data_IF_530270723928
#
_entry.id   IF_530270723928
#
_cell.length_a   1.000
_cell.length_b   1.000
_cell.length_c   1.000
_cell.angle_alpha   90.00
_cell.angle_beta   90.00
_cell.angle_gamma   90.00
#
_symmetry.space_group_name_H-M   'P 1'
#
loop_
_entity.id
_entity.type
_entity.pdbx_description
1 polymer ?
#
# COMPACT_ATOMS: atom_id res chain seq x y z
N UNK A 1 10.19 3.82 -12.81
CA UNK A 1 11.65 3.76 -12.99
C UNK A 1 12.51 4.56 -12.49
N UNK A 2 11.87 5.64 -10.80
CA UNK A 2 12.21 6.50 -10.20
C UNK A 2 12.34 5.35 -8.57
N UNK A 3 11.47 4.41 -8.36
CA UNK A 3 11.56 3.56 -7.64
C UNK A 3 12.44 2.86 -7.47
N UNK A 4 12.64 1.79 -8.88
CA UNK A 4 13.67 1.11 -9.15
C UNK A 4 15.13 1.47 -9.02
N UNK A 5 15.54 2.92 -9.26
CA UNK A 5 16.79 3.05 -9.42
C UNK A 5 17.23 3.93 -7.66
N UNK A 6 16.13 4.21 -7.05
CA UNK A 6 16.10 4.61 -5.41
C UNK A 6 16.57 3.28 -5.18
N UNK A 7 15.57 1.92 -5.54
CA UNK A 7 15.49 0.74 -4.20
C UNK A 7 17.19 0.16 -4.54
N UNK A 8 18.08 0.12 -5.70
CA UNK A 8 19.27 -0.04 -5.75
C UNK A 8 19.97 0.63 -5.48
N UNK A 9 20.13 2.13 -5.29
CA UNK A 9 20.89 2.63 -5.13
C UNK A 9 20.95 2.92 -3.32
N UNK A 10 19.48 2.46 -2.80
CA UNK A 10 19.91 2.60 -1.20
C UNK A 10 19.94 1.06 -0.82
N UNK A 11 19.60 0.22 -1.24
CA UNK A 11 20.09 -1.32 -0.99
C UNK A 11 21.57 -2.15 -1.30
N UNK A 12 22.08 -1.15 -2.63
CA UNK A 12 22.98 -1.65 -3.30
C UNK A 12 24.34 -1.61 -2.69
N UNK A 13 24.28 -2.52 -1.03
CA UNK A 13 25.97 -2.75 -0.62
C UNK A 13 25.97 -4.06 -0.23
N UNK A 14 27.47 -4.15 -0.35
CA UNK A 14 27.92 -5.76 -0.42
C UNK A 14 28.71 -5.76 1.08
N UNK A 15 27.91 -6.98 2.07
CA UNK A 15 28.52 -7.16 3.05
C UNK A 15 29.68 -9.03 2.99
N UNK A 16 30.16 -9.27 3.48
CA UNK A 16 31.32 -10.36 3.64
C UNK A 16 32.58 -10.37 2.31
N UNK A 17 33.46 -11.60 2.56
CA UNK A 17 34.61 -11.97 1.58
C UNK A 17 35.26 -10.63 1.99
N UNK A 18 35.61 -9.98 2.71
CA UNK A 18 36.74 -8.54 3.10
C UNK A 18 35.69 -7.39 2.16
N UNK A 19 34.56 -7.55 2.64
CA UNK A 19 33.58 -5.92 1.95
C UNK A 19 32.94 -5.60 3.39
N UNK A 20 32.76 -4.48 3.53
CA UNK A 20 32.01 -4.17 4.95
C UNK A 20 31.42 -3.10 4.36
N UNK A 21 29.95 -3.36 3.63
CA UNK A 21 28.93 -2.43 3.32
C UNK A 21 29.61 -1.68 2.00
N UNK A 22 30.40 -2.18 1.18
CA UNK A 22 30.91 -1.23 -0.10
C UNK A 22 29.54 -1.47 -1.24
N UNK A 23 29.95 -0.11 -1.44
CA UNK A 23 28.31 0.52 -2.56
C UNK A 23 29.00 -0.76 -3.75
N UNK A 24 27.47 -1.22 -4.34
CA UNK A 24 28.05 -2.45 -5.07
C UNK A 24 26.74 -2.52 -6.12
N UNK A 25 26.16 -1.28 -7.04
CA UNK A 25 24.94 -1.51 -7.46
C UNK A 25 25.02 -2.14 -8.86
N UNK A 26 26.07 -2.16 -9.41
CA UNK A 26 26.05 -2.53 -10.61
C UNK A 26 26.51 -4.31 -10.69
N UNK A 27 26.22 -4.52 -9.21
CA UNK A 27 26.64 -6.01 -9.13
C UNK A 27 25.48 -6.60 -8.64
N UNK A 28 24.70 -5.90 -7.61
CA UNK A 28 23.06 -5.75 -7.76
C UNK A 28 22.16 -6.10 -8.57
N UNK A 29 22.43 -4.90 -9.62
CA UNK A 29 21.37 -5.00 -10.62
C UNK A 29 22.19 -6.16 -11.91
N UNK A 30 23.03 -6.89 -11.68
CA UNK A 30 23.34 -8.13 -12.42
C UNK A 30 22.58 -9.13 -11.93
N UNK A 31 22.55 -9.20 -10.25
CA UNK A 31 22.15 -10.45 -9.83
C UNK A 31 20.77 -10.24 -9.66
N UNK A 32 19.62 -8.98 -9.51
CA UNK A 32 18.60 -9.00 -9.89
C UNK A 32 18.22 -9.72 -11.19
N UNK A 33 18.74 -9.33 -12.26
CA UNK A 33 18.52 -10.09 -13.25
C UNK A 33 18.63 -11.66 -13.52
N UNK A 34 19.12 -12.49 -12.18
CA UNK A 34 18.98 -13.77 -12.41
C UNK A 34 17.66 -14.12 -11.22
N UNK A 35 16.95 -13.27 -10.83
CA UNK A 35 15.99 -13.56 -9.37
C UNK A 35 14.91 -14.50 -10.08
N UNK A 36 14.64 -15.55 -9.97
CA UNK A 36 13.25 -15.93 -10.57
C UNK A 36 12.08 -15.88 -9.17
N UNK A 37 12.51 -15.88 -8.00
CA UNK A 37 11.68 -15.89 -7.33
C UNK A 37 11.81 -15.00 -5.72
N UNK A 38 11.01 -14.05 -5.44
CA UNK A 38 11.46 -13.71 -4.08
C UNK A 38 10.29 -14.08 -3.46
N UNK A 39 10.66 -14.31 -1.80
CA UNK A 39 10.21 -14.59 -0.82
C UNK A 39 10.58 -13.67 0.83
N UNK A 40 9.65 -13.41 1.37
CA UNK A 40 9.73 -13.12 2.54
C UNK A 40 8.86 -13.69 3.68
N UNK A 41 9.17 -13.96 5.20
CA UNK A 41 8.76 -14.54 6.09
C UNK A 41 7.61 -13.70 6.64
N UNK A 42 6.73 -14.01 7.40
CA UNK A 42 5.65 -13.42 8.60
C UNK A 42 5.10 -13.95 9.42
N UNK A 43 6.18 -13.87 10.70
CA UNK A 43 6.17 -14.59 11.92
C UNK A 43 4.76 -13.57 13.08
N UNK A 44 4.05 -12.86 12.08
CA UNK A 44 3.25 -12.10 13.38
C UNK A 44 1.74 -12.05 12.83
N UNK A 45 1.08 -12.36 13.76
CA UNK A 45 -0.19 -12.33 13.69
C UNK A 45 -1.12 -10.66 13.60
N UNK A 46 -0.73 -9.70 14.08
CA UNK A 46 -0.78 -8.31 14.51
C UNK A 46 -0.29 -7.63 13.04
N UNK A 47 0.97 -8.21 12.94
CA UNK A 47 1.59 -7.17 11.82
C UNK A 47 1.23 -8.19 10.46
N UNK A 48 0.38 -7.90 9.11
CA UNK A 48 0.65 -8.35 8.20
C UNK A 48 1.10 -7.44 7.37
N UNK A 49 1.31 -7.49 5.67
CA UNK A 49 1.66 -7.47 4.71
C UNK A 49 0.78 -5.48 4.36
N UNK A 50 -0.39 -5.24 4.92
CA UNK A 50 -0.79 -4.32 4.32
C UNK A 50 -0.75 -3.47 6.13
N UNK A 51 0.11 -3.80 6.97
CA UNK A 51 0.10 -3.04 8.20
C UNK A 51 1.21 -2.07 8.40
N UNK A 52 2.46 -2.20 7.56
CA UNK A 52 3.34 -1.40 7.00
C UNK A 52 3.71 -1.44 6.30
N UNK A 53 4.64 -0.06 5.56
CA UNK A 53 5.40 0.07 4.28
C UNK A 53 6.67 -0.81 4.14
N UNK A 54 7.36 -1.81 5.18
CA UNK A 54 8.04 -2.28 4.94
C UNK A 54 7.97 -2.98 4.22
N UNK A 55 7.25 -4.00 4.19
CA UNK A 55 6.64 -5.03 3.09
C UNK A 55 6.92 -4.81 1.48
N UNK A 56 5.93 -3.96 1.06
CA UNK A 56 5.95 -3.68 -0.04
C UNK A 56 7.40 -2.69 -0.19
N UNK A 57 7.88 -1.99 0.27
CA UNK A 57 9.60 -1.29 0.12
C UNK A 57 10.55 -2.03 -0.12
N UNK A 58 10.60 -3.17 0.65
CA UNK A 58 11.45 -3.84 0.86
C UNK A 58 11.64 -5.74 -0.39
N UNK A 59 10.53 -6.73 -0.37
CA UNK A 59 10.08 -7.80 -1.11
C UNK A 59 9.47 -7.57 -2.15
N UNK A 60 8.16 -6.28 -2.35
CA UNK A 60 7.84 -5.50 -3.39
C UNK A 60 8.72 -5.07 -4.14
N UNK A 61 9.46 -4.02 -3.68
CA UNK A 61 10.08 -3.21 -4.54
C UNK A 61 11.24 -4.11 -4.85
N UNK A 62 12.04 -5.16 -4.00
CA UNK A 62 13.17 -5.98 -4.93
C UNK A 62 12.28 -7.01 -6.01
N UNK A 63 10.85 -7.42 -6.03
CA UNK A 63 10.27 -8.25 -6.71
C UNK A 63 10.17 -7.06 -8.34
N UNK A 64 9.88 -6.33 -7.89
CA UNK A 64 9.82 -5.13 -8.60
C UNK A 64 10.96 -4.56 -9.33
N UNK A 65 11.76 -4.33 -9.12
CA UNK A 65 13.31 -4.55 -9.95
C UNK A 65 13.90 -5.61 -10.15
N UNK A 66 13.55 -6.70 -9.39
CA UNK A 66 14.05 -8.43 -10.36
C UNK A 66 13.14 -8.26 -11.69
N UNK A 67 11.69 -7.86 -11.48
CA UNK A 67 10.97 -7.88 -13.03
C UNK A 67 11.66 -7.42 -14.04
N UNK A 68 11.99 -5.94 -13.80
CA UNK A 68 12.70 -4.91 -14.71
C UNK A 68 13.99 -5.85 -15.29
N UNK A 69 14.61 -6.28 -14.49
CA UNK A 69 15.93 -6.73 -14.99
C UNK A 69 15.88 -8.12 -16.06
N UNK A 70 15.01 -8.97 -15.38
CA UNK A 70 15.04 -10.07 -16.34
C UNK A 70 13.88 -10.25 -17.31
N UNK A 71 13.03 -9.00 -17.44
CA UNK A 71 12.12 -8.75 -18.41
C UNK A 71 10.66 -10.15 -18.65
N UNK A 72 10.75 -10.27 -17.26
CA UNK A 72 9.67 -11.54 -17.19
C UNK A 72 8.89 -11.67 -16.00
N UNK A 73 8.31 -12.51 -15.66
CA UNK A 73 7.40 -12.51 -14.79
C UNK A 73 8.58 -13.45 -13.19
N UNK A 74 8.21 -12.69 -12.06
CA UNK A 74 9.17 -12.79 -10.51
C UNK A 74 8.07 -13.01 -9.95
N UNK A 75 7.59 -14.16 -9.44
CA UNK A 75 6.68 -14.72 -8.13
C UNK A 75 7.14 -13.46 -6.75
N UNK A 76 6.41 -13.17 -5.90
CA UNK A 76 6.71 -12.87 -5.04
C UNK A 76 5.67 -13.58 -3.97
N UNK A 77 6.46 -14.59 -2.65
CA UNK A 77 5.41 -15.69 -2.32
C UNK A 77 5.99 -14.69 -0.57
N UNK A 78 4.60 -14.80 0.39
CA UNK A 78 4.69 -15.15 1.43
C UNK A 78 5.04 -16.53 2.26
N UNK A 79 5.93 -16.68 3.29
CA UNK A 79 5.85 -17.47 4.20
C UNK A 79 5.04 -17.29 5.28
N UNK A 80 3.84 -17.56 6.31
CA UNK A 80 3.90 -17.61 7.45
C UNK A 80 3.89 -18.53 7.95
N UNK A 81 4.60 -18.42 9.32
CA UNK A 81 5.00 -19.37 10.67
C UNK A 81 4.64 -19.25 11.46
N UNK A 82 3.71 -18.01 11.96
CA UNK A 82 2.70 -17.71 13.15
C UNK A 82 1.72 -19.06 13.49
N UNK A 83 1.25 -19.79 12.83
CA UNK A 83 0.91 -20.86 13.25
C UNK A 83 1.19 -22.30 13.19
N UNK A 84 0.40 -23.47 13.49
CA UNK A 84 1.07 -24.49 13.57
C UNK A 84 1.20 -25.20 12.10
N UNK A 85 0.82 -25.08 11.47
CA UNK A 85 0.72 -24.98 10.02
C UNK A 85 1.40 -23.59 9.23
N UNK A 86 2.71 -24.34 8.27
CA UNK A 86 3.26 -23.37 7.52
C UNK A 86 2.43 -23.23 6.46
N UNK A 87 2.69 -21.70 5.64
CA UNK A 87 1.54 -21.72 4.28
C UNK A 87 2.70 -20.80 3.55
N UNK A 88 2.53 -20.79 2.06
CA UNK A 88 3.31 -20.30 1.59
C UNK A 88 2.16 -19.85 0.28
N UNK A 89 1.77 -18.25 0.42
CA UNK A 89 1.04 -17.87 -0.49
C UNK A 89 1.74 -17.09 -2.00
N UNK A 90 0.68 -16.83 -3.20
CA UNK A 90 1.75 -15.69 -3.59
C UNK A 90 1.06 -14.14 -2.82
N UNK A 91 1.63 -13.27 -3.45
CA UNK A 91 1.34 -11.86 -2.81
C UNK A 91 -0.05 -11.58 -2.82
N UNK A 92 -0.60 -11.85 -4.12
CA UNK A 92 -1.97 -11.04 -4.20
C UNK A 92 -3.13 -11.76 -3.59
N UNK A 93 -2.84 -12.75 -3.39
CA UNK A 93 -3.65 -13.93 -2.37
C UNK A 93 -3.75 -13.39 -1.30
N UNK A 94 -2.56 -13.41 -0.55
CA UNK A 94 -2.29 -12.74 0.97
C UNK A 94 -3.00 -11.11 0.59
N UNK A 95 -2.67 -10.08 -0.11
CA UNK A 95 -3.12 -9.11 -0.19
C UNK A 95 -4.97 -8.75 -0.21
N UNK A 96 -5.67 -9.86 -1.10
CA UNK A 96 -7.13 -9.88 -1.29
C UNK A 96 -7.35 -10.77 0.08
N UNK A 97 -6.69 -11.41 0.86
CA UNK A 97 -7.49 -11.62 2.00
C UNK A 97 -7.34 -10.04 3.35
N UNK A 98 -5.84 -9.78 3.73
CA UNK A 98 -5.79 -8.86 4.48
C UNK A 98 -7.11 -7.56 4.15
N UNK A 99 -6.75 -7.18 3.15
CA UNK A 99 -8.02 -6.45 2.67
C UNK A 99 -9.30 -6.52 2.83
N UNK A 100 -10.09 -8.09 2.85
CA UNK A 100 -11.06 -8.31 3.16
C UNK A 100 -11.05 -8.42 4.73
N UNK A 101 -10.62 -8.79 5.54
CA UNK A 101 -10.51 -9.32 7.00
C UNK A 101 -9.56 -8.30 7.96
N UNK A 102 -9.48 -6.76 7.39
CA UNK A 102 -8.78 -5.69 8.09
C UNK A 102 -9.33 -4.34 7.35
N UNK A 103 -8.58 -3.95 6.01
CA UNK A 103 -9.47 -2.32 6.10
C UNK A 103 -10.93 -2.23 5.22
N UNK A 104 -11.76 -3.70 4.73
CA UNK A 104 -12.84 -3.97 4.46
C UNK A 104 -13.61 -4.43 5.28
N UNK A 105 -13.45 -4.88 6.77
CA UNK A 105 -14.08 -5.76 7.72
C UNK A 105 -14.73 -5.22 8.45
N UNK A 106 -15.97 -4.89 8.89
CA UNK A 106 -16.40 -3.94 9.77
C UNK A 106 -15.99 -3.35 11.02
N UNK A 107 -15.97 -4.87 11.32
CA UNK A 107 -15.14 -5.25 12.97
C UNK A 107 -13.99 -4.74 12.99
N UNK A 108 -12.88 -4.66 12.00
CA UNK A 108 -11.55 -3.90 12.37
C UNK A 108 -12.25 -2.13 11.94
N UNK A 109 -12.66 -1.96 11.03
CA UNK A 109 -12.71 -0.39 11.21
C UNK A 109 -13.72 0.35 12.03
N UNK A 110 -14.67 -0.11 12.59
CA UNK A 110 -15.36 0.55 13.69
C UNK A 110 -14.43 0.18 14.86
N UNK A 111 -13.70 -0.99 15.11
CA UNK A 111 -12.62 -0.70 16.17
C UNK A 111 -11.87 -0.02 16.24
N UNK A 112 -11.47 0.91 15.13
CA UNK A 112 -10.35 1.81 14.34
C UNK A 112 -11.00 3.12 15.09
N UNK A 113 -12.10 3.26 14.51
CA UNK A 113 -12.79 4.44 14.73
C UNK A 113 -13.25 4.77 16.47
N UNK A 114 -13.54 3.64 16.95
CA UNK A 114 -13.68 3.58 18.54
C UNK A 114 -12.41 4.79 19.15
N UNK A 115 -11.37 4.47 18.53
CA UNK A 115 -10.16 5.22 18.95
C UNK A 115 -10.08 6.97 18.16
N UNK A 116 -11.13 7.68 17.50
CA UNK A 116 -10.80 8.71 16.96
C UNK A 116 -9.53 8.70 16.24
N UNK A 117 -8.79 10.02 16.31
CA UNK A 117 -7.86 10.66 15.98
C UNK A 117 -6.69 9.77 15.31
N UNK A 118 -6.68 8.56 16.16
CA UNK A 118 -5.30 7.45 15.88
C UNK A 118 -6.11 6.35 15.18
N UNK A 119 -7.18 6.52 15.45
CA UNK A 119 -7.77 5.18 14.33
C UNK A 119 -8.40 5.56 13.22
N UNK A 120 -8.45 7.07 13.02
CA UNK A 120 -8.54 7.33 11.75
C UNK A 120 -7.64 7.70 11.16
N UNK A 121 -6.51 7.93 11.60
CA UNK A 121 -5.06 7.56 10.93
C UNK A 121 -4.55 6.50 10.67
N UNK A 122 -5.01 5.42 11.45
CA UNK A 122 -4.29 3.89 10.88
C UNK A 122 -5.16 3.59 9.68
N UNK A 123 -6.68 4.19 9.56
CA UNK A 123 -7.13 3.64 8.18
C UNK A 123 -6.44 4.56 7.13
N UNK A 124 -6.65 5.65 7.49
CA UNK A 124 -5.57 6.84 6.67
C UNK A 124 -3.82 5.82 5.89
N UNK A 125 -3.66 5.45 6.73
CA UNK A 125 -2.40 4.91 6.73
C UNK A 125 -2.49 3.37 5.73
N UNK A 126 -3.60 2.50 5.78
CA UNK A 126 -3.88 1.58 4.86
C UNK A 126 -3.98 1.81 3.44
N UNK A 127 -4.74 3.24 2.94
CA UNK A 127 -4.88 3.49 1.68
C UNK A 127 -3.38 3.94 1.22
N UNK A 128 -2.48 4.35 1.83
CA UNK A 128 -0.92 5.10 1.67
C UNK A 128 -0.59 3.45 1.32
N UNK A 129 -0.52 2.80 2.14
CA UNK A 129 0.23 1.29 1.86
C UNK A 129 -0.17 0.61 0.37
N UNK A 130 -1.56 0.59 0.37
CA UNK A 130 -2.29 -0.66 -0.70
C UNK A 130 -1.78 0.88 -1.76
N UNK A 131 -1.89 1.78 -1.99
CA UNK A 131 -1.08 2.38 -2.87
C UNK A 131 0.68 2.13 -3.33
N UNK A 132 0.91 2.19 -1.95
CA UNK A 132 2.48 1.37 -2.25
C UNK A 132 2.68 -0.09 -3.00
N UNK A 133 1.46 -0.87 -2.68
CA UNK A 133 1.98 -1.98 -2.72
C UNK A 133 1.80 -2.06 -4.12
N UNK A 134 0.40 -1.24 -5.03
CA UNK A 134 -0.18 -1.48 -6.16
C UNK A 134 1.64 -0.53 -6.99
N UNK A 135 2.10 0.86 -6.74
CA UNK A 135 3.30 1.09 -7.36
C UNK A 135 4.39 0.22 -7.74
N UNK A 136 4.64 -0.73 -6.54
CA UNK A 136 5.76 -1.58 -6.48
C UNK A 136 5.32 -3.65 -7.76
N UNK A 137 4.06 -3.39 -6.99
CA UNK A 137 3.55 -5.16 -7.51
C UNK A 137 2.38 -4.99 -8.21
N UNK A 138 1.69 -4.59 -9.03
CA UNK A 138 0.53 -4.76 -10.03
C UNK A 138 -0.46 -5.51 -9.33
N UNK A 139 -0.92 -5.55 -7.95
CA UNK A 139 -1.27 -6.33 -7.45
C UNK A 139 -2.37 -6.29 -6.28
N UNK A 140 -2.96 -5.17 -6.45
CA UNK A 140 -4.23 -4.78 -5.95
C UNK A 140 -5.32 -4.69 -6.58
N UNK A 141 -6.00 -5.82 -6.42
CA UNK A 141 -7.21 -5.54 -7.50
C UNK A 141 -8.02 -4.37 -7.65
N UNK A 142 -8.59 -3.89 -8.33
CA UNK A 142 -9.67 -3.03 -8.51
C UNK A 142 -10.39 -2.83 -7.59
N UNK A 143 -11.41 -3.95 -7.44
CA UNK A 143 -12.59 -4.16 -5.98
C UNK A 143 -11.96 -3.34 -4.84
N UNK A 144 -10.89 -3.46 -4.76
CA UNK A 144 -10.32 -3.21 -3.15
C UNK A 144 -10.24 -1.48 -3.39
N UNK A 145 -10.01 -0.77 -4.13
CA UNK A 145 -9.99 0.50 -4.44
C UNK A 145 -11.65 1.19 -4.40
N UNK A 146 -12.39 0.00 -5.34
CA UNK A 146 -13.62 0.48 -5.46
C UNK A 146 -14.19 0.49 -4.24
N UNK A 147 -14.57 -0.77 -3.34
CA UNK A 147 -15.25 -1.05 -2.13
C UNK A 147 -14.83 -0.12 -0.96
N UNK A 148 -13.28 0.27 -0.84
CA UNK A 148 -12.58 1.06 -0.11
C UNK A 148 -13.37 2.83 0.08
N UNK A 149 -13.17 3.04 -1.48
CA UNK A 149 -13.76 4.32 -2.20
C UNK A 149 -15.28 4.24 -1.35
N UNK A 150 -16.20 3.47 -1.94
CA UNK A 150 -17.35 3.30 -1.59
C UNK A 150 -18.06 3.36 0.13
N UNK A 151 -17.01 2.70 0.92
CA UNK A 151 -16.88 2.10 2.41
C UNK A 151 -16.98 3.77 3.28
N UNK A 152 -15.34 4.50 2.89
CA UNK A 152 -14.50 5.56 3.55
C UNK A 152 -15.00 6.84 2.96
N UNK A 153 -15.09 7.14 1.88
CA UNK A 153 -15.26 8.23 0.90
C UNK A 153 -16.53 8.63 0.92
N UNK A 154 -17.18 7.39 -0.42
CA UNK A 154 -18.40 8.02 -1.00
C UNK A 154 -19.96 7.83 0.09
N UNK A 155 -19.83 6.71 1.14
CA UNK A 155 -20.72 6.75 2.15
C UNK A 155 -20.39 8.11 2.74
N UNK A 156 -21.60 9.14 2.79
CA UNK A 156 -21.27 10.43 3.42
C UNK A 156 -21.46 10.32 5.23
N UNK A 157 -21.87 9.16 5.61
CA UNK A 157 -22.00 9.18 7.33
C UNK A 157 -20.49 8.53 7.69
N UNK A 158 -19.86 7.59 7.06
CA UNK A 158 -18.18 7.47 7.16
C UNK A 158 -17.50 8.26 6.78
N UNK A 159 -17.82 9.05 5.94
CA UNK A 159 -17.17 10.34 5.78
C UNK A 159 -16.92 11.23 6.58
N UNK A 160 -18.23 11.53 7.10
CA UNK A 160 -18.61 12.92 8.32
C UNK A 160 -17.72 12.13 9.23
N UNK A 161 -17.85 11.01 10.21
CA UNK A 161 -17.30 10.55 11.02
C UNK A 161 -15.45 10.52 10.98
N UNK A 162 -15.30 10.11 9.87
CA UNK A 162 -13.90 10.10 10.07
C UNK A 162 -12.96 11.70 9.38
N UNK A 163 -14.04 12.60 9.07
CA UNK A 163 -13.66 14.11 9.38
C UNK A 163 -13.07 14.72 10.42
N UNK A 164 -14.98 14.17 11.32
CA UNK A 164 -14.97 14.48 12.72
C UNK A 164 -13.45 14.21 13.80
N UNK A 165 -13.41 13.27 13.56
CA UNK A 165 -12.35 12.16 14.05
C UNK A 165 -10.70 12.73 13.96
N UNK A 166 -10.46 12.58 12.36
CA UNK A 166 -9.18 13.28 11.62
C UNK A 166 -9.84 13.90 10.61
N UNK A 167 -9.64 14.90 10.44
CA UNK A 167 -9.58 15.54 9.18
C UNK A 167 -8.60 15.26 8.08
N UNK A 168 -7.31 15.41 8.32
CA UNK A 168 -6.54 15.07 7.89
C UNK A 168 -5.61 13.75 6.84
N UNK A 169 -6.51 13.19 8.21
CA UNK A 169 -6.76 11.34 7.63
C UNK A 169 -7.64 11.28 6.61
N UNK A 170 -8.81 11.86 6.48
CA UNK A 170 -9.53 11.72 5.20
C UNK A 170 -8.87 12.35 4.02
N UNK A 171 -8.62 13.65 3.86
CA UNK A 171 -7.90 14.02 3.01
C UNK A 171 -6.79 13.29 2.41
N UNK A 172 -6.15 12.77 3.37
CA UNK A 172 -5.42 12.03 2.69
C UNK A 172 -5.67 10.41 1.95
N UNK A 173 -7.02 9.79 2.75
CA UNK A 173 -8.00 8.89 1.94
C UNK A 173 -8.10 9.34 0.57
N UNK A 174 -8.74 10.56 0.57
CA UNK A 174 -9.51 11.02 -0.93
C UNK A 174 -8.11 11.11 -1.99
N UNK A 175 -7.29 11.63 -1.16
CA UNK A 175 -6.14 11.85 -2.12
C UNK A 175 -5.60 10.59 -2.89
N UNK A 176 -5.58 9.72 -1.65
CA UNK A 176 -4.72 8.08 -1.93
C UNK A 176 -5.59 7.68 -3.36
N UNK A 177 -6.87 7.72 -3.28
CA UNK A 177 -7.68 7.63 -4.40
C UNK A 177 -7.45 7.99 -5.59
N UNK A 178 -7.75 9.50 -5.72
CA UNK A 178 -7.70 10.44 -6.50
C UNK A 178 -5.77 10.13 -7.49
N UNK A 179 -5.37 9.78 -6.27
CA UNK A 179 -3.65 9.43 -7.18
C UNK A 179 -3.76 7.90 -7.38
N UNK A 180 -4.73 7.16 -6.94
CA UNK A 180 -4.24 5.69 -7.82
C UNK A 180 -4.85 5.86 -9.31
N UNK A 181 -6.13 6.57 -9.10
CA UNK A 181 -7.25 7.18 -10.39
C UNK A 181 -6.08 7.53 -11.77
N UNK A 182 -5.40 8.85 -11.23
CA UNK A 182 -4.41 9.71 -11.77
C UNK A 182 -3.05 8.86 -12.31
N UNK A 183 -3.25 7.48 -11.84
CA UNK A 183 -1.57 7.08 -12.14
C UNK A 183 -2.50 5.63 -12.81
N UNK A 184 -3.38 5.54 -13.03
CA UNK A 184 -3.92 4.23 -14.03
C UNK A 184 -3.72 2.87 -12.57
N UNK A 185 -3.49 3.06 -11.85
CA UNK A 185 -3.61 1.90 -10.75
C UNK A 185 -5.17 1.29 -10.32
N UNK A 186 -5.99 2.49 -9.87
CA UNK A 186 -7.72 2.11 -10.41
C UNK A 186 -8.30 2.69 -11.47
N UNK A 187 -8.89 1.91 -11.97
CA UNK A 187 -9.91 2.36 -13.15
C UNK A 187 -11.40 2.52 -12.69
N UNK A 188 -11.51 4.04 -11.99
CA UNK A 188 -12.71 4.68 -11.38
C UNK A 188 -13.63 4.97 -12.37
N UNK A 189 -14.89 4.68 -12.59
CA UNK A 189 -15.30 5.39 -13.45
C UNK A 189 -15.25 7.41 -12.88
N UNK A 190 -15.42 7.78 -14.43
CA UNK A 190 -15.12 9.15 -14.35
C UNK A 190 -15.94 10.32 -13.55
N UNK A 191 -17.15 9.73 -12.78
CA UNK A 191 -18.12 10.25 -11.72
C UNK A 191 -17.77 9.97 -11.16
N UNK A 192 -17.24 8.92 -10.29
CA UNK A 192 -16.46 8.90 -8.85
C UNK A 192 -15.34 9.59 -8.99
N UNK A 193 -14.68 9.73 -10.05
CA UNK A 193 -13.13 10.46 -10.10
C UNK A 193 -13.52 12.04 -9.60
N UNK A 194 -14.80 12.42 -10.35
CA UNK A 194 -15.30 13.63 -9.80
C UNK A 194 -15.54 13.90 -8.88
N UNK A 195 -17.26 13.28 -7.61
CA UNK A 195 -17.08 13.32 -6.67
C UNK A 195 -15.95 12.92 -5.70
N UNK A 196 -15.06 12.53 -5.82
CA UNK A 196 -13.50 12.75 -5.07
C UNK A 196 -12.77 13.87 -5.03
N UNK A 197 -13.08 14.41 -6.45
CA UNK A 197 -12.08 16.04 -6.50
C UNK A 197 -13.22 16.64 -5.92
N UNK A 198 -14.61 16.56 -6.03
CA UNK A 198 -15.16 17.83 -5.06
C UNK A 198 -15.26 17.61 -3.44
N UNK A 199 -14.87 16.59 -2.88
CA UNK A 199 -14.94 15.82 -1.74
C UNK A 199 -13.36 16.49 -1.29
N UNK A 200 -11.88 16.31 -2.15
CA UNK A 200 -11.21 17.01 -2.14
C UNK A 200 -10.77 18.44 -1.76
N UNK A 201 -11.75 19.09 -2.75
CA UNK A 201 -11.50 20.98 -2.25
C UNK A 201 -12.32 20.74 -1.02
N UNK A 202 -13.54 20.25 -0.77
CA UNK A 202 -14.30 20.53 0.55
C UNK A 202 -13.15 20.35 1.86
N UNK A 203 -12.25 19.58 1.60
CA UNK A 203 -11.65 19.16 2.15
C UNK A 203 -10.31 20.00 3.01
N UNK A 204 -9.99 20.22 1.93
CA UNK A 204 -9.01 21.60 1.87
C UNK A 204 -9.39 22.73 2.20
N UNK A 205 -10.75 23.44 1.75
CA UNK A 205 -11.39 24.70 2.18
C UNK A 205 -11.41 24.42 3.59
N UNK A 206 -11.71 23.57 4.71
CA UNK A 206 -12.25 23.44 5.71
C UNK A 206 -10.75 23.54 6.51
N UNK A 207 -10.14 22.90 5.58
CA UNK A 207 -8.17 22.25 6.45
C UNK A 207 -7.84 24.03 6.47
N UNK A 208 -8.08 24.58 5.35
CA UNK A 208 -7.37 26.30 5.37
C UNK A 208 -8.01 27.46 6.16
N UNK A 209 -9.44 26.60 6.22
CA UNK A 209 -10.39 27.80 7.62
C UNK A 209 -11.00 28.37 6.39
N UNK A 210 -11.39 28.59 4.87
CA UNK A 210 -11.81 28.98 3.72
C UNK A 210 -13.10 28.89 4.35
N UNK A 211 -14.23 29.67 4.52
CA UNK A 211 -15.80 29.14 5.01
C UNK A 211 -15.69 29.45 3.58
N UNK A 212 -17.15 28.96 2.98
CA UNK A 212 -17.67 29.31 1.16
C UNK A 212 -18.48 29.92 2.04
N UNK A 213 -18.40 31.32 1.57
CA UNK A 213 -19.83 31.84 1.65
C UNK A 213 -21.13 31.96 1.60
#
# INVERSE_FOLDING_TARGET
>A
DDLDSTFVRRIGYAYGGGRAGAAAGPILNKLLGTVGRVVQEIDSVEYGVTDIDHYFSSSGALQMAAKKRTGGAVKLNYIETYTAETRIEDVDKVLRVEYRTKLLNPKWYEGMLAHGHSGAAEISNRFTYMLGWDAVGDCVDDFVYTDTAKTFALDATMRERLVKANPQAMRNIVGRLLEASGRGLWQADDDVVDELKALYADLEDRLEGIQSR
#
